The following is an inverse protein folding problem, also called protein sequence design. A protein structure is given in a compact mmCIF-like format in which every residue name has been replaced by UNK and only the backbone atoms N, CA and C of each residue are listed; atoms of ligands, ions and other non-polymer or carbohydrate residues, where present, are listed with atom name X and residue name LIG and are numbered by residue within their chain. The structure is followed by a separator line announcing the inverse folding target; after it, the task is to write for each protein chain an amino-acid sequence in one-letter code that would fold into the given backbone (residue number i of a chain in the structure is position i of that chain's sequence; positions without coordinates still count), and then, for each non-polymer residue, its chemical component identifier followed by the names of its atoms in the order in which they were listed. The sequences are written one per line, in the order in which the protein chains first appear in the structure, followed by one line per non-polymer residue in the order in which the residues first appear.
data_IF_568160279705
#
_entry.id   IF_568160279705
#
_cell.length_a   1.000
_cell.length_b   1.000
_cell.length_c   1.000
_cell.angle_alpha   90.00
_cell.angle_beta   90.00
_cell.angle_gamma   90.00
#
_symmetry.space_group_name_H-M   'P 1'
#
loop_
_entity.id
_entity.type
_entity.pdbx_description
1 polymer ?
#
# COMPACT_ATOMS: atom_id res chain seq x y z
N UNK A 1 -0.15 4.37 19.08
CA UNK A 1 -0.50 3.30 18.48
C UNK A 1 -1.63 2.88 19.24
N UNK A 2 -1.63 2.18 20.38
CA UNK A 2 -3.04 2.05 21.13
C UNK A 2 -4.04 3.42 21.24
N UNK A 3 -3.31 4.45 21.39
CA UNK A 3 -3.71 5.24 22.20
C UNK A 3 -4.85 6.17 20.42
N UNK A 4 -3.80 6.09 19.36
CA UNK A 4 -4.59 6.11 17.67
C UNK A 4 -5.77 5.19 17.45
N UNK A 5 -5.73 4.03 18.27
CA UNK A 5 -6.89 3.21 18.40
C UNK A 5 -7.49 3.21 18.98
N UNK A 6 -7.77 3.72 19.80
CA UNK A 6 -9.04 4.24 21.03
C UNK A 6 -8.82 2.30 21.69
N UNK A 7 -7.59 2.18 22.05
CA UNK A 7 -7.46 0.36 22.94
C UNK A 7 -6.42 0.92 24.32
N UNK A 8 -6.33 2.11 24.06
CA UNK A 8 -5.44 2.20 25.50
C UNK A 8 -6.47 1.64 26.75
N UNK A 9 -7.32 1.99 27.21
CA UNK A 9 -7.95 1.22 28.10
C UNK A 9 -8.34 0.11 28.19
N UNK A 10 -8.17 -0.85 27.19
CA UNK A 10 -8.19 -2.35 26.91
C UNK A 10 -6.46 -3.15 26.69
N UNK A 11 -5.76 -2.11 26.83
CA UNK A 11 -4.19 -2.78 26.94
C UNK A 11 -3.55 -4.43 27.27
N UNK A 12 -5.01 -4.24 28.46
CA UNK A 12 -3.99 -5.90 29.57
C UNK A 12 -5.65 -6.61 29.33
N UNK A 13 -6.79 -6.10 28.42
CA UNK A 13 -7.92 -7.02 28.23
C UNK A 13 -7.50 -8.02 27.30
N UNK A 14 -7.18 -9.64 27.61
CA UNK A 14 -7.29 -10.56 26.84
C UNK A 14 -8.33 -10.47 25.55
N UNK A 15 -8.06 -10.90 24.28
CA UNK A 15 -8.49 -10.49 23.05
C UNK A 15 -10.13 -11.17 22.87
N UNK A 16 -10.37 -12.45 23.24
CA UNK A 16 -11.70 -12.94 23.93
C UNK A 16 -12.92 -12.21 24.37
N UNK A 17 -12.05 -11.11 25.30
CA UNK A 17 -13.29 -10.58 26.36
C UNK A 17 -13.59 -9.17 25.09
N UNK A 18 -12.65 -8.57 24.13
CA UNK A 18 -13.20 -7.82 23.61
C UNK A 18 -14.24 -7.33 22.83
N UNK A 19 -14.93 -6.44 22.25
CA UNK A 19 -16.21 -6.17 21.97
C UNK A 19 -15.49 -6.43 20.07
N UNK A 20 -16.56 -7.04 19.60
CA UNK A 20 -16.45 -7.19 17.66
C UNK A 20 -15.64 -6.02 17.29
N UNK A 21 -15.93 -4.72 17.34
CA UNK A 21 -15.36 -3.35 17.14
C UNK A 21 -14.03 -3.72 17.57
N UNK A 22 -13.42 -3.67 19.09
CA UNK A 22 -12.34 -3.34 19.74
C UNK A 22 -11.33 -4.54 19.27
N UNK A 23 -11.95 -6.12 18.77
CA UNK A 23 -11.29 -6.80 18.02
C UNK A 23 -10.65 -6.82 16.95
N UNK A 24 -11.63 -6.14 15.90
CA UNK A 24 -11.35 -5.34 14.66
C UNK A 24 -9.77 -4.62 15.12
N UNK A 25 -10.12 -3.52 15.64
CA UNK A 25 -9.59 -2.79 15.57
C UNK A 25 -7.73 -2.83 16.50
N UNK A 26 -7.76 -4.22 17.38
CA UNK A 26 -6.84 -5.07 17.88
C UNK A 26 -6.05 -5.59 16.42
N UNK A 27 -6.78 -6.57 15.58
CA UNK A 27 -6.14 -7.01 14.44
C UNK A 27 -5.51 -6.37 13.83
N UNK A 28 -6.03 -5.12 13.35
CA UNK A 28 -5.17 -3.51 12.77
C UNK A 28 -3.85 -3.28 13.39
N UNK A 29 -4.06 -3.06 14.47
CA UNK A 29 -2.63 -3.00 15.67
C UNK A 29 -1.67 -3.90 15.23
N UNK A 30 -2.19 -5.38 15.48
CA UNK A 30 -0.83 -6.32 15.20
C UNK A 30 -0.33 -6.17 14.03
N UNK A 31 -1.19 -5.86 12.91
CA UNK A 31 -0.49 -5.37 11.37
C UNK A 31 -0.13 -4.19 11.15
N UNK A 32 0.03 -3.23 12.15
CA UNK A 32 0.40 -1.71 12.00
C UNK A 32 1.83 -2.20 13.08
N UNK A 33 2.01 -3.05 13.85
CA UNK A 33 3.08 -3.42 14.67
C UNK A 33 3.97 -4.34 14.33
N UNK A 34 4.36 -4.28 12.75
CA UNK A 34 4.96 -4.38 12.01
C UNK A 34 6.09 -3.93 11.17
N UNK A 35 5.43 -3.04 11.34
CA UNK A 35 5.61 -1.74 10.59
C UNK A 35 5.42 -1.99 9.33
N UNK A 36 4.82 -2.27 8.36
CA UNK A 36 5.10 -2.55 6.85
C UNK A 36 5.22 -1.18 6.02
N UNK A 37 6.34 -1.30 5.20
CA UNK A 37 6.38 -0.12 4.14
C UNK A 37 4.85 0.25 3.77
N UNK A 38 4.48 -0.79 3.35
CA UNK A 38 3.12 -0.83 2.11
C UNK A 38 1.89 -1.43 2.59
N UNK A 39 1.12 -0.66 3.09
CA UNK A 39 -0.62 -1.22 3.51
C UNK A 39 -1.47 -1.00 2.52
N UNK A 40 -2.16 -1.96 2.25
CA UNK A 40 -3.49 -2.04 1.10
C UNK A 40 -4.58 -2.24 2.17
N UNK A 41 -6.03 -1.53 1.98
CA UNK A 41 -6.85 -1.24 2.85
C UNK A 41 -7.99 -1.71 1.41
N UNK A 42 -8.56 -2.51 1.72
CA UNK A 42 -10.20 -2.76 1.27
C UNK A 42 -11.13 -2.54 2.14
N UNK A 43 -11.53 -1.07 1.89
CA UNK A 43 -12.92 -0.62 2.43
C UNK A 43 -12.82 -0.26 4.00
N UNK A 44 -11.94 0.25 4.26
CA UNK A 44 -11.26 0.41 5.94
C UNK A 44 -12.91 1.15 6.32
N UNK A 45 -13.33 1.86 6.05
CA UNK A 45 -14.32 2.35 7.20
C UNK A 45 -15.53 1.82 6.88
N UNK A 46 -16.09 0.87 5.80
CA UNK A 46 -17.27 0.43 5.65
C UNK A 46 -18.18 -0.20 6.93
N UNK A 47 -18.76 0.70 7.61
CA UNK A 47 -19.77 0.13 8.56
C UNK A 47 -19.77 0.62 9.84
N UNK A 48 -18.68 1.65 9.64
CA UNK A 48 -18.67 2.51 10.69
C UNK A 48 -19.38 3.83 11.03
N UNK A 49 -19.57 4.03 11.92
CA UNK A 49 -20.17 5.22 12.36
C UNK A 49 -19.31 6.64 11.57
N UNK A 50 -19.55 7.98 11.29
CA UNK A 50 -18.84 8.82 10.85
C UNK A 50 -18.00 9.64 11.54
N UNK A 51 -17.80 9.72 13.03
CA UNK A 51 -16.68 9.85 13.61
C UNK A 51 -15.96 9.04 13.51
N UNK A 52 -15.89 7.54 13.70
CA UNK A 52 -14.66 6.67 13.63
C UNK A 52 -14.83 6.15 12.20
N UNK A 53 -14.96 6.38 11.30
CA UNK A 53 -14.70 6.64 9.70
C UNK A 53 -13.72 7.81 10.15
N UNK A 54 -14.28 8.74 10.46
CA UNK A 54 -12.52 10.01 10.15
C UNK A 54 -11.76 9.84 11.13
N UNK A 55 -11.99 9.13 12.18
CA UNK A 55 -10.75 8.76 12.95
C UNK A 55 -9.60 7.69 12.26
N UNK A 56 -10.52 6.44 12.22
CA UNK A 56 -9.31 5.72 10.54
C UNK A 56 -8.74 6.79 9.32
N UNK A 57 -9.37 7.33 8.86
CA UNK A 57 -8.89 7.80 8.07
C UNK A 57 -7.57 9.02 7.98
N UNK A 58 -8.16 9.37 9.36
CA UNK A 58 -6.82 10.43 9.71
C UNK A 58 -5.73 9.67 10.47
N UNK A 59 -5.82 8.61 10.77
CA UNK A 59 -4.41 7.61 11.54
C UNK A 59 -4.10 7.35 10.02
N UNK A 60 -4.40 6.89 9.34
CA UNK A 60 -4.35 6.43 7.47
C UNK A 60 -3.32 7.23 6.94
N UNK A 61 -3.86 8.86 7.42
CA UNK A 61 -2.67 9.52 6.85
C UNK A 61 -1.68 10.17 7.73
N UNK A 62 -1.57 9.81 9.05
CA UNK A 62 -0.48 9.88 10.06
C UNK A 62 0.47 8.34 9.73
N UNK A 63 0.03 7.44 9.01
CA UNK A 63 0.83 6.75 8.49
C UNK A 63 1.41 7.03 7.10
N UNK A 64 0.65 7.30 6.25
CA UNK A 64 1.58 7.77 5.00
C UNK A 64 2.65 8.82 5.28
N UNK A 65 1.96 10.14 6.34
CA UNK A 65 2.86 11.08 6.41
C UNK A 65 4.54 10.92 6.99
N UNK A 66 4.00 8.88 8.13
CA UNK A 66 5.41 8.71 8.87
C UNK A 66 6.50 8.13 7.25
N UNK A 67 5.67 8.17 6.63
CA UNK A 67 6.89 7.53 5.40
C UNK A 67 6.44 5.98 4.75
N UNK A 68 5.75 5.71 4.83
CA UNK A 68 4.25 4.53 5.00
C UNK A 68 3.71 4.73 3.32
N UNK A 69 3.72 3.73 2.50
CA UNK A 69 2.84 3.96 1.45
C UNK A 69 1.33 3.09 1.94
N UNK A 70 0.20 4.07 1.52
CA UNK A 70 -1.22 3.44 2.16
C UNK A 70 -1.64 3.44 0.78
N UNK A 71 -2.33 2.65 0.36
CA UNK A 71 -3.21 2.42 -0.28
C UNK A 71 -4.93 2.06 -0.21
N UNK A 72 -5.54 3.20 -0.07
CA UNK A 72 -7.17 2.87 -0.02
C UNK A 72 -8.31 2.15 -0.69
N UNK A 73 -8.57 1.34 -1.15
CA UNK A 73 -9.74 1.36 -1.67
C UNK A 73 -11.22 1.74 -0.94
N UNK A 74 -11.83 2.66 -1.87
CA UNK A 74 -13.36 2.78 -1.00
C UNK A 74 -13.83 3.45 -2.06
N UNK A 75 -15.52 3.34 -2.27
CA UNK A 75 -16.38 3.65 -2.63
C UNK A 75 -16.99 5.01 -2.43
N UNK A 76 -16.27 5.54 -1.13
CA UNK A 76 -16.65 6.96 0.12
C UNK A 76 -15.62 8.07 -0.32
N UNK A 77 -16.73 9.14 -0.76
CA UNK A 77 -15.96 10.36 -1.35
C UNK A 77 -15.53 11.59 -0.53
N UNK A 78 -16.08 11.02 1.36
CA UNK A 78 -16.12 12.22 2.17
C UNK A 78 -14.62 12.63 2.54
N UNK A 79 -13.39 11.61 1.96
CA UNK A 79 -12.18 12.05 2.58
C UNK A 79 -11.23 11.52 1.59
N UNK A 80 -11.61 11.86 0.25
CA UNK A 80 -10.89 11.31 -0.73
C UNK A 80 -9.46 13.29 -0.99
N UNK A 81 -9.87 14.09 -0.14
CA UNK A 81 -8.92 15.04 0.10
C UNK A 81 -7.61 14.76 1.07
N UNK A 82 -7.73 14.04 1.84
CA UNK A 82 -6.83 13.63 2.53
C UNK A 82 -5.62 12.38 1.56
N UNK A 83 -6.06 11.99 0.69
CA UNK A 83 -5.26 11.34 -0.14
C UNK A 83 -3.78 11.95 -1.27
N UNK A 84 -2.97 11.09 -1.14
CA UNK A 84 -1.53 12.43 -2.39
C UNK A 84 -2.39 12.22 -3.89
N UNK A 85 -2.75 11.17 -4.07
CA UNK A 85 -2.96 10.72 -5.20
C UNK A 85 -4.57 9.83 -5.60
N UNK A 86 -5.80 10.25 -6.52
CA UNK A 86 -6.72 9.08 -6.89
C UNK A 86 -6.23 8.32 -7.85
N UNK A 87 -6.69 7.19 -7.77
CA UNK A 87 -6.69 6.50 -8.97
C UNK A 87 -8.43 6.10 -9.53
N UNK A 88 -9.08 6.58 -10.04
CA UNK A 88 -10.41 6.39 -10.49
C UNK A 88 -10.37 5.35 -11.55
N UNK A 89 -11.30 4.33 -11.32
CA UNK A 89 -11.65 3.63 -12.16
C UNK A 89 -13.31 3.18 -12.56
N UNK A 90 -12.94 3.25 -14.38
CA UNK A 90 -14.67 2.72 -14.73
C UNK A 90 -14.86 1.34 -14.66
N UNK A 91 -16.38 0.86 -14.75
CA UNK A 91 -16.23 -0.47 -14.69
C UNK A 91 -15.56 -0.75 -16.21
N UNK A 92 -14.75 -2.35 -15.65
CA UNK A 92 -14.17 -3.14 -16.06
C UNK A 92 -12.71 -2.87 -16.21
N UNK A 93 -12.19 -2.10 -14.80
CA UNK A 93 -10.96 -1.98 -14.74
C UNK A 93 -10.30 -1.04 -15.89
N UNK A 94 -11.28 0.12 -16.41
CA UNK A 94 -10.43 0.89 -17.15
C UNK A 94 -9.70 2.26 -16.08
N UNK A 95 -9.08 2.89 -16.11
CA UNK A 95 -8.59 4.14 -15.51
C UNK A 95 -9.13 5.20 -15.98
N UNK A 96 -10.09 6.21 -15.91
CA UNK A 96 -10.63 7.72 -15.90
C UNK A 96 -9.84 8.49 -15.29
N UNK A 97 -9.03 8.29 -13.97
CA UNK A 97 -8.22 9.48 -13.63
C UNK A 97 -6.85 8.83 -13.31
N UNK A 98 -5.90 9.45 -13.25
CA UNK A 98 -4.68 9.43 -12.13
C UNK A 98 -4.70 10.33 -11.64
N UNK A 99 -4.48 11.23 -10.48
CA UNK A 99 -3.50 12.66 -9.87
C UNK A 99 -3.89 12.66 -8.66
N UNK A 100 -3.97 14.53 -8.60
CA UNK A 100 -4.22 14.74 -7.10
C UNK A 100 -5.80 15.28 -6.76
N UNK A 101 -6.27 15.21 -5.63
CA UNK A 101 -7.62 15.32 -5.79
C UNK A 101 -7.99 16.66 -6.12
N UNK A 102 -7.66 17.62 -6.06
CA UNK A 102 -7.65 19.13 -6.53
C UNK A 102 -7.90 19.20 -8.04
N UNK A 103 -7.12 18.34 -8.66
CA UNK A 103 -7.20 18.38 -10.27
C UNK A 103 -8.05 17.28 -11.03
N UNK A 104 -8.79 16.85 -10.00
CA UNK A 104 -10.28 16.03 -10.96
C UNK A 104 -10.93 16.91 -11.37
N UNK A 105 -11.29 18.44 -10.73
CA UNK A 105 -12.45 19.25 -11.45
C UNK A 105 -12.27 19.30 -12.25
N UNK A 106 -10.95 19.63 -13.12
CA UNK A 106 -10.28 20.58 -14.16
C UNK A 106 -10.16 19.49 -15.47
N UNK A 107 -9.97 18.32 -14.57
CA UNK A 107 -9.95 16.87 -16.01
C UNK A 107 -11.48 16.26 -15.96
N UNK A 108 -12.29 16.14 -15.09
CA UNK A 108 -13.46 15.74 -15.27
C UNK A 108 -14.82 17.10 -16.11
N UNK A 109 -13.83 17.89 -16.05
CA UNK A 109 -15.02 19.48 -16.14
C UNK A 109 -15.95 19.62 -14.78
N UNK A 110 -16.23 18.67 -13.32
CA UNK A 110 -16.96 19.26 -12.60
C UNK A 110 -16.22 18.56 -11.64
N UNK A 111 -16.64 19.29 -10.09
CA UNK A 111 -16.33 18.70 -8.91
C UNK A 111 -17.13 17.64 -8.34
N UNK A 112 -18.39 17.59 -9.28
CA UNK A 112 -19.17 16.81 -8.13
C UNK A 112 -19.25 15.27 -8.78
N UNK A 113 -18.71 14.37 -7.61
CA UNK A 113 -18.22 13.08 -7.55
C UNK A 113 -19.47 11.70 -8.36
N UNK A 114 -20.68 12.70 -7.63
CA UNK A 114 -22.17 11.71 -8.27
C UNK A 114 -22.19 12.49 -9.65
N UNK A 115 -21.90 13.42 -10.44
CA UNK A 115 -21.58 13.59 -11.77
C UNK A 115 -20.49 13.08 -12.52
N UNK A 116 -19.46 12.90 -11.90
CA UNK A 116 -17.93 12.08 -12.62
C UNK A 116 -17.96 10.55 -12.59
N UNK A 117 -18.54 9.91 -11.37
CA UNK A 117 -19.25 8.20 -11.66
C UNK A 117 -20.48 8.16 -12.77
N UNK A 118 -21.41 8.67 -12.61
CA UNK A 118 -22.33 8.85 -13.95
C UNK A 118 -21.62 8.83 -15.39
N UNK A 119 -20.77 9.95 -15.17
CA UNK A 119 -20.39 10.45 -16.39
C UNK A 119 -19.02 9.14 -16.46
N UNK A 120 -18.48 8.50 -15.57
CA UNK A 120 -17.56 7.51 -16.06
C UNK A 120 -17.91 5.88 -15.89
N UNK A 121 -19.03 5.72 -15.88
CA UNK A 121 -20.01 4.81 -15.53
C UNK A 121 -20.74 4.38 -16.72
N UNK A 122 -21.28 5.52 -17.44
CA UNK A 122 -21.93 5.32 -18.74
C UNK A 122 -20.93 4.84 -19.89
N UNK A 123 -19.84 5.70 -19.70
CA UNK A 123 -18.74 5.34 -21.10
C UNK A 123 -17.62 5.03 -20.61
N UNK A 124 -17.20 3.37 -20.17
CA UNK A 124 -16.19 3.62 -19.54
C UNK A 124 -14.68 3.44 -20.80
N UNK A 125 -15.11 3.42 -21.87
CA UNK A 125 -14.02 3.25 -23.02
C UNK A 125 -13.80 4.70 -23.13
N UNK A 126 -15.03 5.63 -23.56
CA UNK A 126 -14.48 6.61 -23.68
C UNK A 126 -13.40 7.29 -22.66
N UNK A 127 -14.04 7.15 -21.12
CA UNK A 127 -12.96 7.47 -19.96
C UNK A 127 -11.93 7.56 -20.36
N UNK A 128 -11.43 6.16 -20.72
CA UNK A 128 -9.76 5.56 -20.62
C UNK A 128 -9.53 6.30 -21.86
N UNK A 129 -9.81 6.43 -22.97
CA UNK A 129 -9.56 7.16 -24.09
C UNK A 129 -8.82 8.52 -23.89
N UNK A 130 -9.58 9.32 -22.99
CA UNK A 130 -9.87 10.39 -22.70
C UNK A 130 -8.35 10.45 -21.79
N UNK A 131 -8.61 9.69 -21.00
CA UNK A 131 -6.98 9.46 -19.97
C UNK A 131 -6.01 9.07 -20.38
N UNK A 132 -6.18 8.45 -21.52
CA UNK A 132 -4.56 8.17 -22.21
C UNK A 132 -4.56 9.27 -23.33
N UNK A 133 -5.29 10.35 -23.59
CA UNK A 133 -5.14 11.32 -24.28
C UNK A 133 -4.31 12.39 -23.43
N UNK A 134 -4.56 12.31 -22.79
CA UNK A 134 -4.01 13.13 -21.41
C UNK A 134 -2.59 13.53 -20.99
N UNK A 135 -2.36 11.68 -20.75
CA UNK A 135 -1.19 11.34 -20.61
C UNK A 135 -0.04 11.07 -21.99
N UNK A 136 -0.55 11.14 -22.76
CA UNK A 136 0.06 11.43 -24.23
C UNK A 136 0.70 12.23 -24.47
N UNK A 137 1.08 13.13 -23.05
CA UNK A 137 1.73 14.59 -23.07
C UNK A 137 2.93 14.15 -21.74
N UNK A 138 2.92 13.20 -21.12
CA UNK A 138 4.17 13.46 -19.98
C UNK A 138 5.51 12.86 -20.33
N UNK A 139 6.40 13.01 -19.63
CA UNK A 139 7.59 12.40 -20.31
C UNK A 139 7.81 11.29 -19.67
N UNK A 140 8.31 9.94 -20.27
CA UNK A 140 8.89 8.83 -19.99
C UNK A 140 9.34 8.81 -18.51
N UNK A 141 9.33 8.30 -17.73
CA UNK A 141 9.53 8.35 -15.98
C UNK A 141 11.46 8.04 -17.01
N UNK A 142 11.77 8.93 -16.88
CA UNK A 142 13.38 9.18 -16.58
C UNK A 142 13.89 7.88 -15.59
N UNK A 143 14.80 6.84 -16.25
CA UNK A 143 15.01 5.91 -15.45
C UNK A 143 16.52 6.28 -14.14
N UNK A 144 15.98 7.14 -13.50
CA UNK A 144 17.07 7.20 -12.46
C UNK A 144 17.21 6.85 -10.80
N UNK A 145 16.96 5.87 -11.10
CA UNK A 145 17.52 4.93 -9.87
C UNK A 145 19.09 4.82 -9.92
N UNK A 146 20.15 6.02 -9.35
CA UNK A 146 21.23 5.91 -9.47
C UNK A 146 21.31 4.95 -8.52
N UNK A 147 22.32 4.02 -8.76
CA UNK A 147 22.62 2.88 -7.98
C UNK A 147 23.53 3.17 -6.89
N UNK A 148 23.35 3.93 -5.70
CA UNK A 148 23.60 4.32 -4.53
C UNK A 148 24.13 2.88 -3.58
N UNK A 149 25.56 3.18 -3.85
CA UNK A 149 26.60 1.53 -3.55
C UNK A 149 25.85 2.52 -1.51
N UNK A 150 25.56 1.10 -1.25
CA UNK A 150 25.42 0.62 0.12
C UNK A 150 26.69 -0.06 0.49
N UNK A 151 28.00 0.85 0.59
CA UNK A 151 28.67 0.07 1.84
C UNK A 151 28.25 -0.39 2.99
N UNK A 152 28.02 -1.86 3.37
CA UNK A 152 27.96 -2.92 4.29
C UNK A 152 29.20 -2.39 4.78
N UNK A 153 29.02 -1.79 6.33
CA UNK A 153 29.61 -1.47 7.69
C UNK A 153 29.01 -2.75 8.83
N UNK A 154 29.14 -3.85 7.75
CA UNK A 154 28.79 -4.75 9.09
C UNK A 154 30.18 -5.15 9.22
N UNK A 155 31.10 -4.38 10.33
CA UNK A 155 32.48 -5.00 10.64
C UNK A 155 31.53 -6.12 11.78
N UNK A 156 31.27 -7.04 11.53
CA UNK A 156 31.52 -8.84 12.09
C UNK A 156 32.35 -8.88 12.70
N UNK A 157 32.80 -8.57 14.47
CA UNK A 157 33.87 -9.11 15.14
C UNK A 157 33.65 -10.69 14.93
N UNK A 158 34.50 -11.13 13.75
CA UNK A 158 34.80 -12.66 14.35
C UNK A 158 36.14 -13.08 14.60
N UNK A 159 36.64 -12.92 15.97
CA UNK A 159 38.35 -13.76 16.02
C UNK A 159 38.16 -15.41 16.26
N UNK A 160 38.72 -15.50 14.90
CA UNK A 160 39.38 -16.77 15.24
C UNK A 160 40.96 -16.48 14.54
N UNK A 161 42.01 -17.09 15.51
CA UNK A 161 43.00 -16.81 15.09
C UNK A 161 43.77 -18.25 14.43
N UNK A 162 44.30 -18.30 13.23
CA UNK A 162 45.26 -19.12 13.09
C UNK A 162 45.81 -19.61 11.79
N UNK A 163 46.56 -19.42 11.36
CA UNK A 163 47.79 -20.08 10.54
C UNK A 163 47.26 -20.14 9.14
N UNK A 164 47.44 -19.27 8.61
CA UNK A 164 49.33 -19.07 7.05
C UNK A 164 49.17 -20.22 6.41
N UNK A 165 48.41 -20.52 5.22
CA UNK A 165 49.48 -21.41 4.12
C UNK A 165 48.99 -21.23 2.74
N UNK A 166 49.91 -20.96 1.35
CA UNK A 166 49.62 -20.54 0.47
C UNK A 166 49.01 -21.91 -0.96
N UNK A 167 49.02 -21.66 -1.84
CA UNK A 167 48.52 -21.68 -3.16
C UNK A 167 47.16 -21.89 -3.05
N UNK A 168 46.38 -22.10 -4.69
CA UNK A 168 46.77 -21.54 -5.71
C UNK A 168 46.06 -22.14 -6.86
N UNK A 169 45.63 -21.25 -8.00
CA UNK A 169 44.97 -21.46 -9.24
C UNK A 169 43.61 -21.62 -9.03
N UNK A 170 42.84 -21.35 -10.21
CA UNK A 170 42.21 -21.31 -11.42
C UNK A 170 41.59 -22.36 -11.43
N UNK A 171 39.82 -21.73 -11.89
CA UNK A 171 39.09 -22.76 -12.65
C UNK A 171 37.48 -22.65 -12.07
N UNK A 172 36.78 -21.80 -12.27
CA UNK A 172 35.23 -22.15 -12.40
C UNK A 172 34.73 -22.51 -13.99
N UNK A 173 34.52 -23.39 -14.04
CA UNK A 173 33.71 -24.37 -14.44
C UNK A 173 32.24 -24.17 -14.80
N UNK A 174 31.34 -23.91 -15.07
CA UNK A 174 29.75 -23.11 -15.47
C UNK A 174 29.32 -24.55 -14.37
N UNK A 175 27.65 -24.36 -14.42
CA UNK A 175 26.55 -23.85 -15.85
C UNK A 175 25.11 -23.58 -15.06
N UNK A 176 24.36 -23.54 -16.32
CA UNK A 176 23.36 -23.22 -16.68
C UNK A 176 22.22 -24.24 -16.01
N UNK A 177 20.98 -24.27 -15.34
CA UNK A 177 19.60 -24.50 -15.62
C UNK A 177 18.82 -24.28 -14.44
N UNK A 178 17.59 -23.81 -14.64
CA UNK A 178 16.77 -23.28 -13.81
C UNK A 178 15.58 -23.99 -12.83
N UNK A 179 14.92 -22.96 -11.99
CA UNK A 179 13.97 -24.47 -11.53
C UNK A 179 12.89 -23.40 -11.24
N UNK A 180 11.56 -23.71 -11.16
CA UNK A 180 10.29 -23.65 -11.00
C UNK A 180 10.14 -23.16 -9.57
N UNK A 181 9.54 -21.99 -8.92
CA UNK A 181 8.74 -22.19 -7.44
C UNK A 181 7.76 -22.35 -7.70
N UNK A 182 7.05 -23.91 -7.22
CA UNK A 182 5.84 -24.84 -6.68
C UNK A 182 5.62 -23.71 -5.28
N UNK A 183 4.91 -23.38 -5.12
CA UNK A 183 4.17 -22.77 -3.76
C UNK A 183 3.17 -23.97 -3.38
N UNK A 184 3.46 -25.07 -2.47
CA UNK A 184 2.38 -25.75 -1.40
C UNK A 184 2.74 -25.20 0.33
N UNK A 185 1.85 -24.23 0.60
CA UNK A 185 0.85 -24.47 1.70
C UNK A 185 0.14 -23.06 1.51
N UNK A 186 -0.76 -23.15 1.69
CA UNK A 186 -2.03 -22.07 1.43
C UNK A 186 -3.19 -22.60 1.74
N UNK A 187 -3.28 -23.48 2.24
CA UNK A 187 -5.08 -24.20 2.81
C UNK A 187 -5.31 -24.31 4.55
N UNK A 188 -5.56 -23.16 4.70
CA UNK A 188 -6.44 -22.82 6.01
C UNK A 188 -6.55 -21.50 6.31
N UNK A 189 -7.56 -20.75 7.13
CA UNK A 189 -8.03 -19.70 7.50
C UNK A 189 -8.18 -18.71 6.76
N UNK A 190 -9.53 -18.76 5.82
CA UNK A 190 -10.48 -18.03 5.79
C UNK A 190 -12.00 -18.87 5.82
N UNK A 191 -12.65 -18.75 7.13
CA UNK A 191 -13.45 -20.02 7.06
C UNK A 191 -14.59 -19.39 8.16
N UNK A 192 -15.67 -18.88 8.27
CA UNK A 192 -16.48 -18.01 9.20
C UNK A 192 -16.60 -16.17 9.38
#
# INVERSE_FOLDING_TARGET
MLEELELTEHGDTRVDKLSGGQRKRASVALELLTGPSLLILDEPTTGLDPALDSQVMMMLRKLADAGRTVVVVTHSVSYLDLCDQLLLLAPGGKTAYFGPPDQVGSVMGTSNWAHIFIKVGADPDEAKRRFLAQRGSEPKLSARAEPGIWVSRYTSTCGASSRRSRAGRSGWLSPIAGTRCFWPHCRSCWGC
#
